data_IF_239708211428
#
_entry.id   IF_239708211428
#
_cell.length_a   1.000
_cell.length_b   1.000
_cell.length_c   1.000
_cell.angle_alpha   90.00
_cell.angle_beta   90.00
_cell.angle_gamma   90.00
#
_symmetry.space_group_name_H-M   'P 1'
#
loop_
_entity.id
_entity.type
_entity.pdbx_description
1 polymer ?
#
# COMPACT_ATOMS: atom_id res chain seq x y z
N UNK A 1 -21.78 3.27 -8.42
CA UNK A 1 -20.80 2.79 -7.94
C UNK A 1 -20.05 1.67 -8.18
N UNK A 2 -19.01 0.90 -8.48
CA UNK A 2 -18.55 -0.17 -8.46
C UNK A 2 -18.23 -0.55 -6.89
N UNK A 3 -18.22 -1.56 -6.70
CA UNK A 3 -17.24 -1.88 -5.20
C UNK A 3 -16.48 -2.24 -5.41
N UNK A 4 -15.01 -1.88 -5.31
CA UNK A 4 -13.44 -1.55 -5.28
C UNK A 4 -12.83 -2.67 -4.28
N UNK A 5 -11.59 -3.51 -5.07
CA UNK A 5 -11.55 -4.76 -4.64
C UNK A 5 -9.86 -5.02 -5.21
N UNK A 6 -9.25 -6.10 -4.65
CA UNK A 6 -7.92 -6.15 -5.63
C UNK A 6 -7.96 -6.39 -7.13
N UNK A 7 -9.29 -7.33 -6.80
CA UNK A 7 -9.61 -7.57 -8.51
C UNK A 7 -9.80 -6.65 -9.22
N UNK A 8 -9.77 -5.74 -9.32
CA UNK A 8 -10.13 -4.67 -10.00
C UNK A 8 -9.85 -2.94 -9.77
N UNK A 9 -8.80 -2.75 -8.91
CA UNK A 9 -8.60 -1.82 -8.46
C UNK A 9 -7.03 -1.39 -9.44
N UNK A 10 -6.27 -0.32 -9.36
CA UNK A 10 -5.20 0.24 -10.24
C UNK A 10 -4.36 -0.61 -9.57
N UNK A 11 -3.64 -1.95 -10.23
CA UNK A 11 -1.97 -2.55 -9.62
C UNK A 11 -1.08 -2.23 -10.04
N UNK A 12 -0.12 -2.01 -9.26
CA UNK A 12 1.57 -1.71 -9.73
C UNK A 12 2.18 -2.39 -8.56
N UNK A 13 3.56 -2.97 -9.03
CA UNK A 13 4.42 -3.67 -8.71
C UNK A 13 5.75 -2.33 -8.12
N UNK A 14 6.20 -2.68 -7.27
CA UNK A 14 7.31 -1.61 -6.41
C UNK A 14 8.31 -2.23 -6.29
N UNK A 15 9.43 -2.15 -5.67
CA UNK A 15 10.76 -2.99 -4.99
C UNK A 15 10.93 -3.53 -5.81
N UNK A 16 10.46 -4.22 -7.07
CA UNK A 16 10.72 -5.15 -8.12
C UNK A 16 9.63 -6.54 -7.37
N UNK A 17 9.34 -6.31 -6.15
CA UNK A 17 8.70 -7.98 -5.72
C UNK A 17 7.49 -7.73 -5.09
N UNK A 18 7.10 -6.56 -4.33
CA UNK A 18 5.56 -5.99 -3.72
C UNK A 18 4.59 -5.72 -4.72
N UNK A 19 3.59 -5.67 -4.34
CA UNK A 19 2.10 -5.44 -4.97
C UNK A 19 1.61 -4.56 -4.21
N UNK A 20 1.32 -3.50 -5.04
CA UNK A 20 0.04 -2.59 -4.65
C UNK A 20 -0.81 -2.35 -5.28
N UNK A 21 -2.54 -2.37 -4.44
CA UNK A 21 -3.42 -1.88 -5.41
C UNK A 21 -4.39 -0.52 -4.60
N UNK A 22 -4.54 0.11 -5.34
CA UNK A 22 -4.68 1.66 -4.89
C UNK A 22 -6.35 0.97 -5.05
N UNK A 23 -6.87 1.30 -3.41
CA UNK A 23 -8.78 1.12 -3.62
C UNK A 23 -9.30 2.54 -3.02
N UNK A 24 -8.47 3.57 -2.79
CA UNK A 24 -8.73 5.19 -3.57
C UNK A 24 -7.86 5.86 -3.50
N UNK A 25 -7.75 6.90 -4.66
CA UNK A 25 -6.04 7.63 -5.38
C UNK A 25 -6.74 9.08 -4.83
N UNK A 26 -7.42 9.99 -4.24
CA UNK A 26 -7.60 10.86 -3.94
C UNK A 26 -6.27 11.97 -3.51
N UNK A 27 -6.64 13.12 -4.06
CA UNK A 27 -5.90 14.49 -3.02
C UNK A 27 -5.46 14.79 -1.49
N UNK A 28 -6.97 14.04 -0.87
CA UNK A 28 -6.93 14.22 0.46
C UNK A 28 -6.60 12.94 1.04
N UNK A 29 -6.56 11.74 0.43
CA UNK A 29 -6.49 10.45 0.95
C UNK A 29 -6.42 9.57 0.26
N UNK A 30 -5.16 8.68 0.27
CA UNK A 30 -5.12 7.60 -0.73
C UNK A 30 -5.11 6.43 0.27
N UNK A 31 -5.56 4.74 0.17
CA UNK A 31 -5.94 4.03 0.85
C UNK A 31 -5.44 2.63 -0.26
N UNK A 32 -4.48 2.25 0.20
CA UNK A 32 -3.18 1.50 -0.53
C UNK A 32 -3.59 -0.07 0.06
N UNK A 33 -3.84 -1.32 -0.22
CA UNK A 33 -3.51 -2.42 0.15
C UNK A 33 -2.75 -3.40 -0.70
N UNK A 34 -0.98 -3.56 0.17
CA UNK A 34 -0.25 -3.90 -0.11
C UNK A 34 -0.35 -5.50 0.11
N UNK A 35 0.99 -6.11 -0.91
CA UNK A 35 1.25 -7.32 -0.15
C UNK A 35 3.29 -7.43 -0.46
N UNK A 36 3.70 -7.28 0.51
CA UNK A 36 4.81 -7.07 0.82
C UNK A 36 5.68 -8.79 1.28
N UNK A 37 6.20 -9.38 0.52
CA UNK A 37 6.88 -11.04 0.52
C UNK A 37 8.15 -10.62 1.53
N UNK A 38 8.54 -11.68 1.71
CA UNK A 38 9.93 -11.89 3.07
C UNK A 38 11.23 -11.41 1.86
N UNK A 39 11.96 -10.30 2.40
CA UNK A 39 13.15 -9.69 1.94
C UNK A 39 12.18 -8.64 1.59
N UNK A 40 10.87 -7.95 1.16
CA UNK A 40 10.82 -6.50 0.76
C UNK A 40 10.76 -5.86 2.01
N UNK A 41 11.01 -4.42 1.46
CA UNK A 41 11.21 -3.31 2.34
C UNK A 41 11.45 -2.07 1.62
N UNK A 42 10.24 -0.83 2.57
CA UNK A 42 10.22 0.54 1.95
C UNK A 42 11.68 1.02 1.97
N UNK A 43 11.80 2.32 1.50
CA UNK A 43 12.53 3.35 1.57
C UNK A 43 12.33 4.12 2.47
N UNK A 44 13.14 3.89 3.75
CA UNK A 44 13.09 4.81 5.10
C UNK A 44 12.87 6.56 4.12
N UNK A 45 11.56 6.95 4.54
CA UNK A 45 11.48 8.11 4.35
C UNK A 45 10.53 8.81 5.43
N UNK A 46 9.88 10.06 5.14
CA UNK A 46 8.86 10.42 5.77
C UNK A 46 7.70 11.60 5.09
N UNK A 47 6.74 12.08 5.61
CA UNK A 47 5.85 12.77 4.93
C UNK A 47 5.97 13.96 5.85
N UNK A 48 6.01 15.10 4.31
CA UNK A 48 6.10 16.64 5.29
C UNK A 48 4.17 16.84 5.51
N UNK A 49 3.36 16.40 4.46
CA UNK A 49 2.28 17.25 4.29
C UNK A 49 0.85 16.23 4.85
N UNK A 50 1.57 15.14 4.92
CA UNK A 50 0.03 13.71 5.28
C UNK A 50 0.56 12.82 6.83
N UNK A 51 0.34 12.35 7.02
CA UNK A 51 0.35 11.03 8.13
C UNK A 51 -0.03 9.65 7.48
N UNK A 52 0.52 8.70 7.88
CA UNK A 52 0.63 7.21 7.16
C UNK A 52 0.64 6.55 8.75
N UNK A 53 -0.27 5.55 8.17
CA UNK A 53 -0.63 4.58 9.19
C UNK A 53 -0.63 3.25 8.48
N UNK A 54 0.28 1.87 8.97
CA UNK A 54 -0.46 0.36 8.31
C UNK A 54 -0.95 0.27 9.10
N UNK A 55 -1.83 -0.56 9.00
CA UNK A 55 -2.95 -1.91 9.59
C UNK A 55 -2.83 -2.97 9.03
N UNK A 56 -1.72 -4.22 9.57
CA UNK A 56 -1.33 -5.74 8.89
C UNK A 56 -2.36 -6.25 9.45
N UNK A 57 -2.85 -6.72 8.17
CA UNK A 57 -4.08 -7.70 7.68
C UNK A 57 -3.78 -8.73 8.34
N UNK A 58 -2.66 -9.58 7.72
CA UNK A 58 -1.42 -10.61 8.01
C UNK A 58 -0.36 -10.53 8.02
N UNK A 59 0.04 -11.34 8.86
CA UNK A 59 1.70 -11.70 8.87
C UNK A 59 2.53 -10.74 9.66
N UNK A 60 3.66 -10.41 9.88
CA UNK A 60 4.26 -9.54 10.88
C UNK A 60 5.55 -8.29 9.65
N UNK A 61 5.40 -7.24 10.17
CA UNK A 61 6.37 -6.09 9.72
C UNK A 61 7.18 -5.73 10.70
N UNK A 62 8.26 -5.36 10.82
CA UNK A 62 9.25 -4.75 11.42
C UNK A 62 9.87 -3.51 11.52
N UNK A 63 10.29 -2.79 11.89
CA UNK A 63 10.66 -1.24 11.62
C UNK A 63 12.64 -1.49 12.14
#
# INVERSE_FOLDING_TARGET
>A
MEVISRENAEHYVWGGICDGWHLLKTEGLSVIQERIPPGGAEIKHYHEKAHQFFFVLSGEATM
#
